data_IF_266073069579
#
_entry.id   IF_266073069579
#
_cell.length_a   1.000
_cell.length_b   1.000
_cell.length_c   1.000
_cell.angle_alpha   90.00
_cell.angle_beta   90.00
_cell.angle_gamma   90.00
#
_symmetry.space_group_name_H-M   'P 1'
#
loop_
_entity.id
_entity.type
_entity.pdbx_description
1 polymer ?
#
# COMPACT_ATOMS: atom_id res chain seq x y z
N UNK A 1 -13.06 -10.66 17.52
CA UNK A 1 -14.22 -10.92 18.22
C UNK A 1 -14.24 -10.23 19.42
N UNK A 2 -13.70 -10.06 20.48
CA UNK A 2 -13.91 -9.68 21.36
C UNK A 2 -14.15 -7.93 21.28
N UNK A 3 -13.94 -7.33 20.64
CA UNK A 3 -13.68 -6.08 20.10
C UNK A 3 -15.65 -5.61 20.05
N UNK A 4 -15.62 -6.99 18.98
CA UNK A 4 -16.71 -6.61 18.24
C UNK A 4 -18.29 -6.75 18.97
N UNK A 5 -17.77 -7.66 19.79
CA UNK A 5 -18.59 -8.30 20.94
C UNK A 5 -18.43 -7.27 22.28
N UNK A 6 -17.96 -6.49 22.18
CA UNK A 6 -18.11 -5.13 23.44
C UNK A 6 -17.60 -5.96 24.78
N UNK A 7 -16.78 -6.85 24.48
CA UNK A 7 -15.95 -7.59 25.66
C UNK A 7 -15.44 -6.57 26.23
N UNK A 8 -15.67 -6.62 27.97
CA UNK A 8 -14.92 -5.86 28.53
C UNK A 8 -13.55 -5.88 28.46
N UNK A 9 -12.45 -5.32 28.68
CA UNK A 9 -11.01 -5.02 28.12
C UNK A 9 -10.25 -6.12 27.32
N UNK A 10 -11.05 -6.39 25.98
CA UNK A 10 -10.78 -7.01 24.64
C UNK A 10 -9.34 -5.99 24.28
N UNK A 11 -9.57 -4.45 24.12
CA UNK A 11 -8.36 -3.93 23.80
C UNK A 11 -7.00 -4.27 24.43
N UNK A 12 -6.93 -4.47 25.70
CA UNK A 12 -5.92 -5.29 26.16
C UNK A 12 -5.42 -6.34 25.96
N UNK A 13 -6.23 -7.34 25.28
CA UNK A 13 -5.81 -8.34 24.88
C UNK A 13 -5.25 -8.04 23.48
N UNK A 14 -5.78 -7.30 22.66
CA UNK A 14 -5.79 -7.00 21.07
C UNK A 14 -3.89 -6.03 21.23
N UNK A 15 -3.75 -5.39 22.13
CA UNK A 15 -2.40 -4.59 22.12
C UNK A 15 -1.61 -5.41 22.64
N UNK A 16 -1.75 -6.33 24.12
CA UNK A 16 -0.82 -7.48 24.01
C UNK A 16 -0.16 -8.73 23.10
N UNK A 17 -1.56 -9.02 21.72
CA UNK A 17 -1.43 -9.58 20.65
C UNK A 17 -0.19 -8.91 20.17
N UNK A 18 -0.63 -7.71 19.57
CA UNK A 18 0.29 -6.65 18.75
C UNK A 18 1.46 -6.32 19.07
N UNK A 19 1.84 -6.67 20.49
CA UNK A 19 3.08 -6.28 21.09
C UNK A 19 4.00 -7.50 20.89
N UNK A 20 3.34 -8.97 20.87
CA UNK A 20 4.03 -9.86 20.69
C UNK A 20 4.16 -9.98 19.14
N UNK A 21 3.51 -9.87 18.38
CA UNK A 21 3.66 -10.04 17.04
C UNK A 21 4.64 -8.99 16.56
N UNK A 22 4.70 -7.95 17.04
CA UNK A 22 6.06 -7.13 16.76
C UNK A 22 6.99 -7.48 17.25
N UNK A 23 7.41 -7.85 18.38
CA UNK A 23 8.66 -8.34 19.08
C UNK A 23 8.64 -9.44 18.15
N UNK A 24 8.12 -10.46 17.63
CA UNK A 24 8.04 -11.72 16.74
C UNK A 24 9.01 -11.51 15.39
N UNK A 25 8.45 -10.37 15.10
CA UNK A 25 8.73 -9.76 13.51
C UNK A 25 10.06 -9.15 13.42
N UNK A 26 10.13 -8.39 14.42
CA UNK A 26 11.82 -7.74 15.31
C UNK A 26 12.75 -8.51 15.94
N UNK A 27 12.23 -9.80 16.41
CA UNK A 27 13.59 -10.47 16.64
C UNK A 27 14.00 -12.16 15.51
N UNK A 28 12.94 -12.40 14.77
CA UNK A 28 12.83 -13.30 13.29
C UNK A 28 13.82 -12.43 12.23
N UNK A 29 13.17 -11.67 12.18
CA UNK A 29 14.33 -10.38 10.97
C UNK A 29 15.76 -10.14 11.50
N UNK A 30 15.62 -9.94 12.40
CA UNK A 30 17.46 -9.74 13.52
C UNK A 30 17.89 -10.84 13.25
N UNK A 31 17.40 -12.16 13.42
CA UNK A 31 17.94 -13.34 13.48
C UNK A 31 18.58 -13.92 11.76
N UNK A 32 17.59 -13.44 11.01
CA UNK A 32 17.49 -14.12 9.65
C UNK A 32 19.06 -12.94 8.96
N UNK A 33 18.79 -11.77 9.73
CA UNK A 33 20.24 -10.66 9.02
C UNK A 33 21.58 -10.68 9.69
N UNK A 34 21.56 -11.48 10.67
CA UNK A 34 22.43 -11.60 12.00
C UNK A 34 23.17 -13.23 11.18
N UNK A 35 22.32 -14.15 10.72
CA UNK A 35 23.03 -15.42 10.46
C UNK A 35 23.50 -14.97 8.46
N UNK A 36 22.86 -13.89 8.09
CA UNK A 36 22.94 -13.84 6.55
C UNK A 36 24.43 -12.74 6.51
N UNK A 37 25.00 -12.13 7.36
CA UNK A 37 25.85 -11.26 7.91
C UNK A 37 27.23 -12.65 8.38
N UNK A 38 26.59 -13.81 9.10
CA UNK A 38 27.63 -14.54 9.53
C UNK A 38 28.15 -15.42 8.17
N UNK A 39 27.28 -15.35 6.66
CA UNK A 39 27.45 -16.13 6.30
C UNK A 39 27.07 -17.42 5.60
N UNK A 40 26.21 -18.13 6.93
CA UNK A 40 25.40 -19.16 7.07
C UNK A 40 24.71 -19.70 6.02
N UNK A 41 24.24 -18.97 5.10
CA UNK A 41 23.20 -19.15 4.02
C UNK A 41 24.15 -19.82 3.01
N UNK A 42 23.80 -20.71 2.36
CA UNK A 42 24.03 -21.55 0.89
C UNK A 42 23.20 -20.43 0.20
N UNK A 43 23.66 -21.33 -1.43
CA UNK A 43 23.62 -20.93 -2.30
C UNK A 43 21.29 -21.04 -2.49
N UNK A 44 21.39 -22.62 -2.26
CA UNK A 44 19.42 -23.37 -2.26
C UNK A 44 19.11 -22.23 -1.33
N UNK A 45 20.03 -21.97 -0.39
CA UNK A 45 18.94 -20.51 0.95
C UNK A 45 18.28 -19.40 0.33
N UNK A 46 19.72 -18.81 -0.16
CA UNK A 46 18.98 -17.74 -1.34
C UNK A 46 18.27 -18.17 -2.03
N UNK A 47 18.21 -19.12 -3.12
CA UNK A 47 17.21 -19.20 -3.78
C UNK A 47 15.88 -19.34 -3.19
N UNK A 48 15.80 -19.94 -2.10
CA UNK A 48 14.44 -20.06 -1.61
C UNK A 48 13.91 -18.95 -0.80
N UNK A 49 15.17 -18.11 -0.14
CA UNK A 49 14.43 -16.36 -0.08
C UNK A 49 13.55 -16.30 -1.66
N UNK A 50 14.17 -15.90 -2.66
CA UNK A 50 14.15 -15.26 -3.62
C UNK A 50 12.67 -15.81 -3.95
N UNK A 51 12.44 -17.11 -3.99
CA UNK A 51 10.85 -17.95 -4.48
C UNK A 51 9.87 -17.32 -3.36
N UNK A 52 10.53 -17.17 -1.91
CA UNK A 52 9.42 -16.79 -1.09
C UNK A 52 9.26 -15.51 -0.96
N UNK A 53 10.21 -14.49 -1.20
CA UNK A 53 9.83 -13.02 -1.66
C UNK A 53 8.94 -13.00 -2.82
N UNK A 54 8.68 -13.56 -4.28
CA UNK A 54 8.15 -14.23 -5.06
C UNK A 54 6.71 -14.18 -5.05
N UNK A 55 6.45 -15.39 -4.28
CA UNK A 55 5.47 -15.82 -3.95
C UNK A 55 4.35 -14.92 -2.58
N UNK A 56 5.13 -14.13 -2.21
CA UNK A 56 4.73 -13.04 -0.92
C UNK A 56 4.43 -12.43 -1.81
N UNK A 57 4.91 -11.44 -2.95
CA UNK A 57 4.72 -10.13 -3.66
C UNK A 57 3.66 -11.05 -4.39
N UNK A 58 3.07 -12.58 -4.55
CA UNK A 58 2.04 -12.68 -6.13
C UNK A 58 0.78 -13.21 -4.70
N UNK A 59 0.90 -12.80 -3.85
CA UNK A 59 0.10 -12.89 -2.54
C UNK A 59 -0.72 -11.34 -2.17
N UNK A 60 0.19 -10.30 -2.19
CA UNK A 60 -0.40 -9.37 -2.43
C UNK A 60 -0.33 -8.52 -3.93
N UNK A 61 -0.48 -9.18 -4.58
CA UNK A 61 -0.85 -8.91 -6.00
C UNK A 61 -2.46 -9.55 -6.18
N UNK A 62 -2.14 -10.30 -5.47
CA UNK A 62 -3.93 -10.94 -5.88
C UNK A 62 -4.89 -10.44 -4.42
N UNK A 63 -3.90 -9.90 -3.45
CA UNK A 63 -4.94 -8.96 -2.60
C UNK A 63 -5.73 -7.69 -2.84
N UNK A 64 -4.79 -7.22 -3.95
CA UNK A 64 -4.98 -5.91 -4.51
C UNK A 64 -5.92 -6.31 -5.62
N UNK A 65 -6.07 -7.50 -6.54
CA UNK A 65 -6.24 -7.79 -7.06
C UNK A 65 -8.23 -8.33 -6.47
N UNK A 66 -8.31 -8.57 -5.76
CA UNK A 66 -9.48 -8.65 -5.26
C UNK A 66 -10.48 -7.26 -4.81
N UNK A 67 -10.00 -5.82 -4.33
CA UNK A 67 -10.33 -4.89 -3.99
C UNK A 67 -10.73 -4.36 -5.34
N UNK A 68 -9.37 -4.21 -6.34
CA UNK A 68 -9.79 -3.91 -8.04
C UNK A 68 -10.67 -5.05 -8.30
N UNK A 69 -11.46 -5.64 -8.07
CA UNK A 69 -12.18 -6.43 -8.01
C UNK A 69 -13.49 -5.87 -7.92
N UNK A 70 -13.38 -5.82 -6.40
CA UNK A 70 -15.10 -5.35 -5.83
C UNK A 70 -15.35 -3.83 -6.55
N UNK A 71 -14.41 -3.01 -6.66
CA UNK A 71 -14.47 -1.99 -7.36
C UNK A 71 -15.36 -2.08 -8.73
N UNK A 72 -14.24 -2.81 -9.57
CA UNK A 72 -14.51 -3.31 -11.12
C UNK A 72 -15.93 -3.78 -10.83
N UNK A 73 -16.75 -4.87 -9.89
CA UNK A 73 -18.01 -5.19 -10.00
C UNK A 73 -18.73 -4.18 -9.59
N UNK A 74 -18.80 -3.36 -8.47
CA UNK A 74 -19.23 -2.32 -7.84
C UNK A 74 -19.68 -0.95 -9.33
N UNK A 75 -18.80 -0.67 -9.62
CA UNK A 75 -18.81 0.26 -10.65
C UNK A 75 -19.54 0.17 -12.16
N UNK A 76 -19.05 -1.58 -12.42
CA UNK A 76 -19.38 -1.59 -13.77
C UNK A 76 -20.15 -2.67 -14.26
N UNK A 77 -20.78 -3.52 -13.01
CA UNK A 77 -21.80 -4.23 -12.91
C UNK A 77 -23.18 -4.24 -11.76
N UNK A 78 -22.91 -3.91 -10.76
CA UNK A 78 -23.72 -3.45 -9.80
C UNK A 78 -24.68 -2.16 -9.60
N UNK A 79 -23.82 -0.88 -10.81
CA UNK A 79 -24.83 0.08 -10.53
C UNK A 79 -25.57 0.00 -11.82
N UNK A 80 -24.79 0.13 -12.99
CA UNK A 80 -25.89 -0.18 -13.61
C UNK A 80 -26.94 -1.29 -13.78
N UNK A 81 -27.03 -2.03 -12.97
CA UNK A 81 -27.84 -3.54 -12.67
C UNK A 81 -28.94 -2.66 -12.12
N UNK A 82 -28.41 -2.29 -11.13
CA UNK A 82 -29.51 -1.02 -9.67
C UNK A 82 -30.16 -0.44 -10.25
N UNK A 83 -29.80 0.36 -11.36
CA UNK A 83 -30.07 1.11 -12.51
C UNK A 83 -31.39 1.04 -13.34
N UNK A 84 -31.68 -0.53 -13.74
CA UNK A 84 -32.42 -0.87 -14.72
C UNK A 84 -33.63 -0.56 -14.65
N UNK A 85 -34.33 -0.22 -15.65
CA UNK A 85 -35.75 -0.23 -15.77
C UNK A 85 -36.68 -1.13 -14.53
N UNK A 86 -36.38 -2.39 -14.26
CA UNK A 86 -37.62 -3.29 -13.34
C UNK A 86 -37.24 -2.78 -12.21
N UNK A 87 -35.47 -2.68 -11.90
CA UNK A 87 -34.90 -2.17 -10.13
C UNK A 87 -35.27 -1.05 -10.04
N UNK A 88 -35.17 0.04 -11.29
CA UNK A 88 -35.77 1.44 -10.37
C UNK A 88 -36.99 2.02 -10.35
N UNK A 89 -38.27 0.83 -11.28
CA UNK A 89 -39.54 1.23 -11.28
C UNK A 89 -39.87 0.63 -9.92
N UNK A 90 -39.38 -0.68 -9.49
CA UNK A 90 -39.80 -1.15 -8.39
C UNK A 90 -39.14 -1.14 -6.83
N UNK A 91 -37.92 -1.32 -7.09
CA UNK A 91 -37.14 -0.95 -5.72
C UNK A 91 -36.45 -0.08 -5.64
N UNK A 92 -35.84 0.82 -6.47
CA UNK A 92 -35.54 2.10 -5.90
C UNK A 92 -35.44 3.68 -7.29
N UNK A 93 -37.33 3.98 -7.25
CA UNK A 93 -37.26 4.48 -8.01
C UNK A 93 -36.36 6.04 -8.21
N UNK A 94 -35.99 6.44 -7.13
CA UNK A 94 -35.22 7.52 -7.74
C UNK A 94 -33.43 7.34 -7.81
N UNK A 95 -33.31 6.78 -7.85
CA UNK A 95 -31.39 5.89 -7.89
C UNK A 95 -31.60 5.90 -9.23
N UNK A 96 -30.28 7.35 -9.43
CA UNK A 96 -29.33 7.15 -10.72
C UNK A 96 -28.12 6.73 -10.74
N UNK A 97 -27.99 5.28 -11.89
CA UNK A 97 -26.95 4.58 -11.60
C UNK A 97 -25.63 5.27 -12.13
N UNK A 98 -25.19 6.20 -11.67
CA UNK A 98 -23.86 7.03 -11.92
C UNK A 98 -22.92 7.21 -11.14
N UNK A 99 -21.93 6.73 -11.49
CA UNK A 99 -20.73 7.01 -11.17
C UNK A 99 -19.85 8.07 -10.67
N UNK A 100 -19.12 8.48 -9.63
CA UNK A 100 -19.40 7.94 -8.22
C UNK A 100 -20.84 8.04 -7.29
N UNK A 101 -21.01 7.07 -6.87
CA UNK A 101 -22.68 7.15 -5.82
C UNK A 101 -21.78 6.37 -4.76
N UNK A 102 -23.25 6.77 -3.84
CA UNK A 102 -23.21 6.37 -2.08
C UNK A 102 -23.78 4.84 -2.63
N UNK A 103 -24.98 3.89 -3.21
CA UNK A 103 -25.61 2.86 -3.55
C UNK A 103 -27.17 3.29 -3.80
N UNK A 104 -27.94 2.42 -3.59
CA UNK A 104 -29.57 2.91 -3.97
C UNK A 104 -30.14 3.82 -2.70
N UNK A 105 -29.60 3.60 -1.72
CA UNK A 105 -30.32 3.69 -0.59
C UNK A 105 -30.12 5.66 -0.20
N UNK A 106 -31.27 6.39 -1.15
CA UNK A 106 -30.93 7.97 -1.44
C UNK A 106 -31.71 8.60 0.35
N UNK A 107 -30.91 9.31 0.77
CA UNK A 107 -30.79 9.81 2.44
C UNK A 107 -30.09 9.38 3.28
N UNK A 108 -29.65 8.06 3.15
CA UNK A 108 -29.24 7.21 4.33
C UNK A 108 -27.92 7.67 4.20
N UNK A 109 -27.31 8.99 2.96
CA UNK A 109 -25.47 8.73 3.24
C UNK A 109 -25.37 10.58 3.10
N UNK A 110 -24.43 11.40 3.55
CA UNK A 110 -24.37 12.59 3.19
C UNK A 110 -24.00 12.83 2.03
N UNK A 111 -23.96 14.33 0.98
CA UNK A 111 -23.33 14.43 -0.16
C UNK A 111 -21.85 14.69 0.32
N UNK A 112 -21.13 14.41 -0.60
CA UNK A 112 -19.99 14.27 -0.80
C UNK A 112 -19.39 14.53 -1.76
N UNK A 113 -17.93 15.06 -2.12
CA UNK A 113 -17.51 15.45 -3.38
C UNK A 113 -16.16 14.40 -3.27
N UNK A 114 -15.72 14.05 -4.77
CA UNK A 114 -14.76 13.29 -4.92
C UNK A 114 -13.49 14.05 -4.50
N UNK A 115 -12.67 12.93 -4.82
CA UNK A 115 -11.02 13.80 -4.77
C UNK A 115 -10.48 13.86 -6.43
N UNK A 116 -10.62 14.69 -6.68
CA UNK A 116 -10.10 14.93 -8.58
C UNK A 116 -8.64 14.27 -8.53
N UNK A 117 -8.38 14.09 -9.51
CA UNK A 117 -6.74 13.31 -9.57
C UNK A 117 -5.98 14.30 -10.21
N UNK A 118 -5.83 15.39 -10.48
CA UNK A 118 -5.01 16.79 -10.72
C UNK A 118 -4.94 17.18 -9.42
N UNK A 119 -3.70 17.78 -9.08
CA UNK A 119 -3.01 18.22 -8.29
C UNK A 119 -2.37 17.28 -6.82
N UNK A 120 -2.83 17.15 -5.70
CA UNK A 120 -2.15 16.33 -4.95
C UNK A 120 -2.04 14.19 -5.37
N UNK A 121 -2.72 13.93 -6.13
CA UNK A 121 -2.92 12.73 -6.67
C UNK A 121 -1.57 12.55 -7.39
N UNK A 122 -1.27 13.71 -8.49
CA UNK A 122 -0.24 13.59 -9.85
C UNK A 122 0.78 13.77 -8.84
N UNK A 123 1.24 15.06 -7.80
CA UNK A 123 2.01 14.63 -7.37
C UNK A 123 2.66 13.68 -6.78
N UNK A 124 1.96 12.85 -5.82
CA UNK A 124 2.27 11.77 -5.34
C UNK A 124 2.57 10.62 -6.15
N UNK A 125 2.18 11.07 -7.66
CA UNK A 125 2.54 9.56 -8.50
C UNK A 125 3.47 10.24 -9.17
N UNK A 126 4.17 11.12 -9.07
CA UNK A 126 5.42 12.01 -9.25
C UNK A 126 6.61 11.00 -8.30
N UNK A 127 6.41 11.68 -7.54
CA UNK A 127 7.00 11.42 -6.14
C UNK A 127 7.48 9.62 -5.76
N UNK A 128 6.62 8.52 -6.55
CA UNK A 128 6.52 7.21 -6.10
C UNK A 128 7.13 7.23 -7.39
N UNK A 129 7.13 7.26 -8.42
CA UNK A 129 7.41 7.24 -9.78
C UNK A 129 9.41 7.45 -9.75
N UNK A 130 9.62 8.64 -9.43
CA UNK A 130 10.60 9.23 -8.87
C UNK A 130 11.68 8.24 -8.43
N UNK A 131 10.96 8.10 -6.68
CA UNK A 131 11.24 7.39 -6.32
C UNK A 131 11.88 5.70 -6.50
N UNK A 132 10.93 4.91 -6.93
CA UNK A 132 11.64 3.92 -8.34
C UNK A 132 12.75 4.25 -8.82
N UNK A 133 12.93 4.94 -9.89
CA UNK A 133 14.20 5.76 -10.59
C UNK A 133 15.40 5.59 -9.29
N UNK A 134 15.12 6.08 -8.73
CA UNK A 134 16.20 6.50 -7.66
C UNK A 134 16.57 4.98 -6.96
N UNK A 135 15.60 4.17 -6.34
CA UNK A 135 15.87 2.43 -5.96
C UNK A 135 16.62 2.04 -7.19
N UNK A 136 16.20 2.25 -8.50
CA UNK A 136 16.86 1.44 -9.44
C UNK A 136 18.34 1.89 -9.28
N UNK A 137 18.91 3.24 -9.22
CA UNK A 137 20.05 3.64 -9.51
C UNK A 137 20.59 3.49 -8.23
N UNK A 138 20.14 3.01 -6.99
CA UNK A 138 21.02 2.74 -5.63
C UNK A 138 21.09 1.54 -5.86
N UNK A 139 20.48 0.58 -6.61
CA UNK A 139 21.10 -1.08 -7.11
C UNK A 139 22.40 -0.58 -7.46
N UNK A 140 21.67 -0.17 -8.58
CA UNK A 140 23.33 -0.19 -9.80
C UNK A 140 24.62 0.23 -8.87
N UNK A 141 24.43 1.22 -8.16
CA UNK A 141 25.45 1.16 -7.68
C UNK A 141 25.94 0.41 -6.62
N UNK A 142 24.82 -0.32 -6.19
CA UNK A 142 25.75 -1.41 -5.19
C UNK A 142 26.06 -2.52 -6.21
N UNK A 143 25.98 -2.69 -6.99
CA UNK A 143 26.42 -3.68 -7.99
C UNK A 143 27.94 -3.40 -8.31
N UNK A 144 28.33 -1.87 -8.21
CA UNK A 144 29.39 -1.67 -8.87
C UNK A 144 30.59 -1.53 -7.69
N UNK A 145 30.19 -1.60 -6.52
CA UNK A 145 30.35 -1.42 -5.22
C UNK A 145 30.82 -0.01 -5.05
N UNK A 146 30.20 1.08 -5.49
CA UNK A 146 30.24 2.46 -4.99
C UNK A 146 29.35 2.33 -4.00
N UNK A 147 29.33 2.61 -2.88
CA UNK A 147 28.99 2.52 -1.51
C UNK A 147 28.42 3.61 -1.22
N UNK A 148 28.50 4.67 -1.52
CA UNK A 148 28.57 6.06 -0.81
C UNK A 148 27.57 6.49 -1.73
N UNK A 149 27.89 6.50 -3.24
CA UNK A 149 26.74 6.56 -3.92
C UNK A 149 25.22 5.93 -4.28
N UNK A 150 25.53 4.29 -3.28
CA UNK A 150 24.14 3.86 -3.12
C UNK A 150 23.57 4.40 -2.27
N UNK A 151 24.21 4.33 -0.96
CA UNK A 151 23.52 5.60 0.83
C UNK A 151 22.84 6.69 -0.20
N UNK A 152 23.31 7.33 -0.84
CA UNK A 152 22.90 9.25 -0.90
C UNK A 152 21.52 8.55 -2.25
N UNK A 153 21.84 7.75 -3.22
CA UNK A 153 20.46 7.36 -3.81
C UNK A 153 19.16 6.55 -3.05
N UNK A 154 19.56 5.84 -2.22
CA UNK A 154 18.68 4.82 -1.83
C UNK A 154 18.09 5.55 -0.29
N UNK A 155 19.02 6.94 0.09
CA UNK A 155 18.24 7.74 1.21
C UNK A 155 17.35 8.80 0.65
N UNK A 156 17.77 8.87 -0.29
CA UNK A 156 16.40 10.11 -1.63
C UNK A 156 15.65 9.04 -1.56
N UNK A 157 15.71 7.86 -2.23
CA UNK A 157 14.32 6.99 -2.47
C UNK A 157 13.57 6.93 -0.85
N UNK A 158 14.18 6.67 0.19
CA UNK A 158 13.19 6.66 1.62
C UNK A 158 12.62 7.81 1.98
N UNK A 159 13.19 9.05 1.69
CA UNK A 159 12.92 10.58 1.94
C UNK A 159 11.58 10.63 1.10
N UNK A 160 11.77 10.35 -0.24
CA UNK A 160 10.46 10.46 -1.29
C UNK A 160 9.22 9.78 -0.69
N UNK A 161 9.93 8.56 -0.22
CA UNK A 161 8.55 7.64 0.31
C UNK A 161 7.75 8.72 1.21
N UNK A 162 8.46 8.72 2.40
CA UNK A 162 8.24 9.69 3.55
C UNK A 162 7.20 10.98 2.93
N UNK A 163 8.10 11.47 2.23
CA UNK A 163 7.08 12.88 1.77
C UNK A 163 5.67 12.27 0.82
N UNK A 164 5.74 11.10 -0.02
CA UNK A 164 4.45 10.84 -0.08
C UNK A 164 3.64 10.30 0.64
N UNK A 165 3.94 9.57 1.81
CA UNK A 165 2.88 9.34 3.19
C UNK A 165 2.59 10.66 3.16
N UNK A 166 3.50 11.68 3.49
CA UNK A 166 2.98 12.85 4.43
C UNK A 166 1.77 13.47 3.28
N UNK A 167 1.73 13.47 2.23
CA UNK A 167 1.01 13.98 0.76
C UNK A 167 -0.44 13.51 1.55
N UNK A 168 0.02 12.13 1.47
CA UNK A 168 -1.52 11.04 1.48
C UNK A 168 -2.26 11.15 2.76
N UNK A 169 -1.32 11.33 3.63
CA UNK A 169 -2.30 11.73 5.01
C UNK A 169 -3.03 13.26 5.29
N UNK A 170 -2.07 14.01 4.36
CA UNK A 170 -2.97 15.73 4.19
C UNK A 170 -3.98 15.49 3.22
N UNK A 171 -4.21 14.43 2.03
CA UNK A 171 -4.90 14.03 1.35
C UNK A 171 -6.42 13.53 2.26
N UNK A 172 -6.22 12.77 2.87
CA UNK A 172 -7.01 12.28 4.07
C UNK A 172 -7.52 13.16 5.03
N UNK A 173 -7.08 14.14 5.09
CA UNK A 173 -7.57 15.45 6.40
C UNK A 173 -8.22 15.95 5.36
N UNK A 174 -7.95 16.52 4.36
CA UNK A 174 -8.91 17.49 3.02
C UNK A 174 -10.59 16.13 2.73
N UNK A 175 -9.70 14.95 2.40
CA UNK A 175 -11.56 14.37 2.23
C UNK A 175 -12.03 14.24 3.38
N UNK A 176 -12.06 14.18 4.59
CA UNK A 176 -12.65 14.06 5.55
C UNK A 176 -13.24 15.52 5.96
N UNK A 177 -12.57 16.71 5.63
CA UNK A 177 -12.72 18.04 6.55
C UNK A 177 -13.88 18.78 5.38
N UNK A 178 -12.88 18.54 4.19
CA UNK A 178 -13.32 19.72 2.59
C UNK A 178 -14.94 18.68 2.18
N UNK A 179 -14.14 17.41 1.65
CA UNK A 179 -14.91 17.08 0.75
C UNK A 179 -16.05 16.24 1.58
N UNK A 180 -16.08 16.11 2.78
CA UNK A 180 -17.15 15.16 3.73
C UNK A 180 -16.85 13.91 3.22
N UNK A 181 -16.01 13.41 2.79
CA UNK A 181 -15.64 11.96 2.15
C UNK A 181 -15.02 11.11 3.09
N UNK A 182 -15.53 10.27 3.39
CA UNK A 182 -15.81 9.43 4.88
C UNK A 182 -15.48 7.76 3.86
N UNK A 183 -14.82 6.99 4.39
CA UNK A 183 -15.47 5.66 4.65
C UNK A 183 -16.88 5.08 4.73
N UNK A 184 -17.23 5.59 5.43
CA UNK A 184 -19.01 5.58 5.38
C UNK A 184 -19.58 6.25 4.58
N UNK A 185 -18.82 6.41 3.29
CA UNK A 185 -19.50 7.91 2.52
C UNK A 185 -19.98 6.97 1.39
N UNK A 186 -20.70 5.30 1.71
CA UNK A 186 -21.30 4.52 0.68
C UNK A 186 -20.23 4.04 -0.30
N UNK A 187 -20.59 2.88 -0.97
CA UNK A 187 -19.42 2.59 -1.85
C UNK A 187 -18.65 3.01 -2.36
N UNK A 188 -18.69 4.33 -3.58
CA UNK A 188 -17.72 4.85 -3.39
C UNK A 188 -16.38 4.94 -2.20
N UNK A 189 -17.10 5.89 -1.12
CA UNK A 189 -16.42 5.77 0.00
C UNK A 189 -15.54 4.63 0.85
N UNK A 190 -16.24 3.55 0.75
CA UNK A 190 -15.77 2.63 1.04
C UNK A 190 -14.22 1.63 0.29
N UNK A 191 -14.62 2.19 -1.05
CA UNK A 191 -13.92 1.26 -2.10
C UNK A 191 -12.48 2.39 -1.91
N UNK A 192 -12.91 3.51 -2.41
CA UNK A 192 -11.50 4.74 -2.26
C UNK A 192 -10.90 4.20 -0.65
N UNK A 193 -11.55 4.61 0.15
CA UNK A 193 -10.51 4.37 1.41
C UNK A 193 -9.63 2.96 1.48
N UNK A 194 -10.68 1.84 1.15
CA UNK A 194 -10.20 0.62 1.65
C UNK A 194 -8.92 0.48 0.44
N UNK A 195 -9.02 0.81 -0.90
CA UNK A 195 -8.37 0.62 -2.03
C UNK A 195 -6.82 1.41 -1.50
N UNK A 196 -6.86 2.82 -1.31
CA UNK A 196 -5.75 4.09 -1.03
C UNK A 196 -5.16 3.55 0.00
N UNK A 197 -5.95 3.01 1.52
CA UNK A 197 -5.52 3.19 2.72
C UNK A 197 -4.48 2.01 3.30
N UNK A 198 -5.07 0.69 2.10
CA UNK A 198 -4.22 -0.82 2.03
C UNK A 198 -2.86 0.00 1.62
N UNK A 199 -3.34 0.42 0.36
CA UNK A 199 -1.78 0.99 -0.36
C UNK A 199 -0.73 2.30 0.59
N UNK A 200 -1.27 2.75 1.29
CA UNK A 200 -0.48 4.14 2.08
C UNK A 200 0.27 2.91 3.44
N UNK A 201 -0.82 1.94 4.11
CA UNK A 201 -0.04 1.20 4.78
C UNK A 201 1.07 0.22 4.04
N UNK A 202 1.18 -0.21 3.02
CA UNK A 202 2.17 -1.60 2.24
C UNK A 202 3.26 0.18 1.66
N UNK A 203 2.82 1.47 1.31
CA UNK A 203 3.86 1.91 1.37
C UNK A 203 4.90 2.37 2.42
N UNK A 204 4.16 2.85 3.78
CA UNK A 204 4.82 2.68 4.82
C UNK A 204 5.47 1.33 5.51
N UNK A 205 5.21 0.37 5.15
CA UNK A 205 6.07 -0.84 5.21
C UNK A 205 7.17 -0.71 4.28
N UNK A 206 7.13 -0.67 3.18
CA UNK A 206 7.93 -0.56 2.42
C UNK A 206 8.72 0.62 2.87
N UNK A 207 8.63 1.64 3.09
CA UNK A 207 9.57 2.75 3.33
C UNK A 207 10.04 2.40 4.74
N UNK A 208 9.93 1.66 5.26
CA UNK A 208 10.34 0.88 7.01
C UNK A 208 11.51 -0.29 6.52
N UNK A 209 11.03 -0.86 5.32
CA UNK A 209 11.92 -1.80 5.00
C UNK A 209 13.33 -1.12 4.20
N UNK A 210 13.01 -0.26 3.19
CA UNK A 210 13.95 0.71 2.47
C UNK A 210 14.79 1.48 3.87
N UNK A 211 14.32 1.88 4.82
CA UNK A 211 14.80 2.54 5.69
C UNK A 211 15.76 1.60 6.79
N UNK A 212 15.64 0.11 7.09
CA UNK A 212 16.42 -0.85 7.44
C UNK A 212 17.13 -1.47 6.50
N UNK A 213 17.14 -1.62 5.28
CA UNK A 213 18.35 -1.58 3.92
C UNK A 213 19.00 -0.40 4.24
N UNK A 214 18.78 0.57 4.15
CA UNK A 214 19.97 1.90 4.34
C UNK A 214 20.95 1.91 5.51
N UNK A 215 20.40 1.45 6.77
CA UNK A 215 20.73 1.53 7.85
C UNK A 215 21.89 0.43 7.76
N UNK A 216 21.50 -0.73 7.43
CA UNK A 216 22.65 -1.95 7.22
C UNK A 216 23.21 -1.72 5.88
N UNK A 217 23.11 -1.11 5.09
CA UNK A 217 24.01 -0.55 4.24
C UNK A 217 24.91 0.37 4.63
N UNK A 218 24.35 1.32 5.52
CA UNK A 218 25.47 2.23 6.20
C UNK A 218 26.50 1.51 6.96
N UNK A 219 25.74 0.29 7.48
CA UNK A 219 27.13 -0.25 8.44
C UNK A 219 27.62 -1.44 7.62
N UNK A 220 27.33 -1.74 6.25
CA UNK A 220 28.29 -2.37 5.56
C UNK A 220 28.26 -3.76 5.47
N UNK A 221 27.04 -4.21 5.43
CA UNK A 221 26.50 -5.36 5.29
C UNK A 221 25.99 -6.09 4.22
N UNK A 222 26.13 -5.15 3.32
CA UNK A 222 25.73 -5.70 1.84
C UNK A 222 26.98 -5.62 1.13
N UNK A 223 27.48 -7.04 0.14
CA UNK A 223 28.36 -6.75 -0.90
C UNK A 223 27.57 -6.66 -2.22
N UNK A 224 28.03 -6.86 -3.42
CA UNK A 224 27.76 -6.76 -4.73
C UNK A 224 27.43 -8.19 -5.48
N UNK A 225 27.64 -9.44 -4.63
CA UNK A 225 27.43 -10.35 -4.54
C UNK A 225 26.04 -11.10 -3.30
N UNK A 226 26.62 -10.79 -2.39
CA UNK A 226 25.43 -10.73 -1.22
C UNK A 226 24.30 -10.09 -0.27
N UNK A 227 23.13 -9.50 -1.21
CA UNK A 227 22.80 -8.41 -1.14
C UNK A 227 20.97 -8.52 -1.31
N UNK A 228 20.61 -10.24 -1.09
CA UNK A 228 19.04 -10.47 -1.83
C UNK A 228 18.08 -9.47 -0.64
N UNK A 229 18.41 -8.98 0.92
CA UNK A 229 17.61 -7.93 1.44
C UNK A 229 17.29 -6.70 0.88
N UNK A 230 18.37 -6.30 0.03
CA UNK A 230 18.12 -5.52 -0.37
C UNK A 230 17.25 -5.24 -1.87
N UNK A 231 17.35 -6.50 -2.76
CA UNK A 231 16.80 -6.72 -3.70
C UNK A 231 15.25 -7.31 -3.42
N UNK A 232 14.77 -8.05 -1.99
CA UNK A 232 13.72 -8.12 -2.06
C UNK A 232 12.61 -6.66 -1.12
N UNK A 233 13.41 -5.84 -1.11
CA UNK A 233 12.85 -4.56 -0.65
C UNK A 233 12.70 -3.57 -1.84
N UNK A 234 13.74 -3.99 -2.98
CA UNK A 234 12.72 -3.41 -4.34
C UNK A 234 12.12 -3.57 -4.92
N UNK A 235 11.80 -5.13 -4.96
CA UNK A 235 10.58 -5.81 -5.88
C UNK A 235 9.49 -5.24 -4.66
N UNK A 236 9.62 -5.22 -3.43
CA UNK A 236 8.48 -4.61 -2.71
C UNK A 236 7.92 -3.31 -3.11
N UNK A 237 9.23 -2.09 -3.02
CA UNK A 237 8.54 -1.51 -3.57
C UNK A 237 7.82 -0.86 -4.53
N UNK A 238 8.86 -1.48 -5.81
CA UNK A 238 8.49 -1.26 -7.18
C UNK A 238 6.73 -2.05 -7.94
N UNK A 239 6.69 -2.85 -6.63
CA UNK A 239 5.12 -3.80 -6.75
C UNK A 239 4.09 -2.59 -5.79
N UNK A 240 5.23 -1.60 -4.88
CA UNK A 240 3.79 -0.85 -4.49
C UNK A 240 3.67 0.06 -5.55
N UNK A 241 4.64 0.90 -6.04
CA UNK A 241 4.40 1.87 -7.60
C UNK A 241 3.72 1.18 -8.28
N UNK A 242 3.47 0.07 -8.86
CA UNK A 242 2.68 -0.49 -9.70
C UNK A 242 1.26 -0.34 -9.76
N UNK A 243 1.13 -0.68 -8.16
CA UNK A 243 -0.02 -0.54 -7.65
C UNK A 243 -1.04 0.72 -7.48
N UNK A 244 -0.04 1.85 -7.15
CA UNK A 244 -0.31 3.06 -7.10
C UNK A 244 -0.60 3.93 -8.50
N UNK A 245 0.18 3.28 -9.66
CA UNK A 245 -0.64 3.55 -11.17
C UNK A 245 -1.81 3.16 -11.44
N UNK A 246 -2.03 1.74 -10.87
CA UNK A 246 -3.51 1.22 -10.80
C UNK A 246 -4.69 2.24 -10.75
N UNK A 247 -4.07 2.43 -8.76
CA UNK A 247 -5.02 3.22 -7.86
C UNK A 247 -5.51 4.75 -8.76
N UNK A 248 -4.15 5.38 -9.26
CA UNK A 248 -4.00 6.61 -9.68
C UNK A 248 -5.30 6.61 -11.22
N UNK A 249 -4.99 6.07 -11.77
CA UNK A 249 -6.04 5.93 -12.96
C UNK A 249 -7.66 4.76 -12.65
N UNK A 250 -7.74 4.17 -11.96
CA UNK A 250 -8.84 3.13 -11.51
C UNK A 250 -10.18 4.07 -10.60
N UNK A 251 -9.21 4.74 -9.80
CA UNK A 251 -9.79 5.24 -8.34
C UNK A 251 -10.11 7.04 -8.50
N UNK A 252 -9.32 8.00 -9.30
CA UNK A 252 -8.95 9.06 -8.98
C UNK A 252 -9.51 9.90 -10.43
N UNK A 253 -9.04 8.95 -11.63
CA UNK A 253 -10.16 9.28 -12.78
C UNK A 253 -11.86 8.86 -13.10
N UNK A 254 -12.30 9.30 -12.08
CA UNK A 254 -13.74 8.86 -11.89
C UNK A 254 -14.91 9.80 -12.44
#
# INVERSE_FOLDING_TARGET
>A
AGLVNAVPNSHFVLIAGLIVLVYMFFGWFGQVASESEKGEYGSKVDLSFRWSMGWFIFSEVMFFAAFFGALFYARIISMPWLGDLDHQSFLWPDFSAQWPNTGPMIGAFEPFRTMGPLWIPTINTALLLSSGVTLTIAHHYLRENRRGNCLLWLGLTVGLGFVFVGFQAYEYMHAYADLNLKLTSGIYGSTFFLLTGFHGFHVCVGAIMLSVVWARLARGHFSSEKHFAFEGAAWYWHFVDVVWLGLYVLVYWT
#
